data_IF_359315078361
#
_entry.id   IF_359315078361
#
_cell.length_a   1.000
_cell.length_b   1.000
_cell.length_c   1.000
_cell.angle_alpha   90.00
_cell.angle_beta   90.00
_cell.angle_gamma   90.00
#
_symmetry.space_group_name_H-M   'P 1'
#
loop_
_entity.id
_entity.type
_entity.pdbx_description
1 polymer ?
#
# COMPACT_ATOMS: atom_id res chain seq x y z
N UNK A 1 -15.25 14.84 -25.93
CA UNK A 1 -14.21 13.38 -25.57
C UNK A 1 -14.41 12.27 -26.30
N UNK A 2 -13.01 11.53 -26.63
CA UNK A 2 -13.27 10.17 -26.89
C UNK A 2 -13.04 8.75 -26.25
N UNK A 3 -13.59 7.86 -26.26
CA UNK A 3 -13.60 6.80 -25.63
C UNK A 3 -11.78 6.73 -25.14
N UNK A 4 -12.15 6.10 -24.07
CA UNK A 4 -10.89 5.82 -23.24
C UNK A 4 -10.42 4.37 -23.71
N UNK A 5 -9.36 4.34 -24.17
CA UNK A 5 -8.26 3.10 -24.56
C UNK A 5 -6.89 2.76 -23.82
N UNK A 6 -6.95 1.42 -23.83
CA UNK A 6 -6.12 0.55 -23.31
C UNK A 6 -4.40 1.37 -23.53
N UNK A 7 -4.01 1.95 -24.44
CA UNK A 7 -2.83 3.14 -24.28
C UNK A 7 -3.26 4.29 -23.71
N UNK A 8 -4.04 4.53 -23.64
CA UNK A 8 -4.71 5.70 -22.99
C UNK A 8 -4.32 5.71 -21.90
N UNK A 9 -4.92 5.27 -20.93
CA UNK A 9 -5.06 4.76 -19.76
C UNK A 9 -4.48 3.44 -19.04
N UNK A 10 -3.08 3.61 -19.00
CA UNK A 10 -2.33 3.15 -18.29
C UNK A 10 -3.20 2.84 -16.63
N UNK A 11 -3.54 1.82 -16.48
CA UNK A 11 -4.19 2.06 -15.29
C UNK A 11 -3.22 1.60 -14.07
N UNK A 12 -2.62 2.55 -13.47
CA UNK A 12 -1.53 2.37 -12.01
C UNK A 12 -2.26 2.00 -10.87
N UNK A 13 -2.34 0.64 -10.72
CA UNK A 13 -3.28 0.11 -9.78
C UNK A 13 -2.00 0.20 -8.91
N UNK A 14 -1.93 1.62 -8.01
CA UNK A 14 -1.62 1.64 -6.63
C UNK A 14 -2.41 1.72 -5.83
N UNK A 15 -2.98 0.33 -5.13
CA UNK A 15 -3.72 -0.06 -4.50
C UNK A 15 -3.07 -1.07 -3.37
N UNK A 16 -3.17 0.01 -2.26
CA UNK A 16 -3.53 -0.93 -1.06
C UNK A 16 -1.78 -1.58 -0.17
N UNK A 17 -1.02 -1.04 -1.04
CA UNK A 17 0.61 -1.21 -0.55
C UNK A 17 1.35 -0.74 -0.31
N UNK A 18 1.39 0.11 1.39
CA UNK A 18 2.20 1.30 1.62
C UNK A 18 2.50 1.18 2.87
N UNK A 19 3.66 0.30 2.59
CA UNK A 19 4.79 0.41 3.98
C UNK A 19 6.25 1.21 4.01
N UNK A 20 6.80 0.94 2.91
CA UNK A 20 8.02 1.66 2.27
C UNK A 20 7.99 3.43 2.95
N UNK A 21 6.85 4.04 3.14
CA UNK A 21 6.33 5.31 3.93
C UNK A 21 6.57 5.28 5.17
N UNK A 22 6.14 4.34 6.02
CA UNK A 22 6.17 3.66 7.02
C UNK A 22 7.58 3.34 7.83
N UNK A 23 8.24 2.93 7.09
CA UNK A 23 9.70 2.58 7.26
C UNK A 23 10.63 3.92 6.84
N UNK A 24 10.72 4.63 6.19
CA UNK A 24 10.69 5.90 6.23
C UNK A 24 11.12 6.58 7.21
N UNK A 25 9.54 7.07 7.86
CA UNK A 25 8.90 7.70 8.87
C UNK A 25 9.10 7.09 10.38
N UNK A 26 9.54 5.81 10.32
CA UNK A 26 10.33 5.21 11.77
C UNK A 26 11.88 5.14 11.77
N UNK A 27 12.27 5.07 10.83
CA UNK A 27 13.75 5.36 11.00
C UNK A 27 13.96 6.59 11.14
N UNK A 28 13.46 7.81 10.31
CA UNK A 28 13.85 9.25 10.82
C UNK A 28 13.82 9.24 11.88
N UNK A 29 11.92 8.98 12.94
CA UNK A 29 11.67 8.99 13.68
C UNK A 29 12.10 8.27 14.99
N UNK A 30 13.15 7.63 15.14
CA UNK A 30 14.16 6.28 15.63
C UNK A 30 15.64 7.28 15.71
N UNK A 31 15.94 8.04 14.31
CA UNK A 31 17.18 8.69 14.44
C UNK A 31 17.21 10.39 15.30
N UNK A 32 15.66 10.47 15.19
CA UNK A 32 15.50 12.27 15.64
C UNK A 32 15.00 11.88 17.46
N UNK A 33 14.64 10.67 17.92
CA UNK A 33 14.01 10.77 19.28
C UNK A 33 14.43 9.96 20.35
N UNK A 34 15.47 8.39 19.28
CA UNK A 34 15.75 7.32 19.97
C UNK A 34 14.62 6.50 20.16
N UNK A 35 15.41 5.33 19.88
CA UNK A 35 14.03 4.11 20.17
C UNK A 35 12.98 4.41 21.28
N UNK A 36 13.48 4.18 22.55
CA UNK A 36 12.97 4.08 23.45
C UNK A 36 12.00 5.65 23.79
N UNK A 37 12.45 6.51 23.31
CA UNK A 37 11.28 7.76 23.77
C UNK A 37 10.16 7.25 22.45
N UNK A 38 10.34 6.96 21.43
CA UNK A 38 9.52 6.74 20.30
C UNK A 38 8.91 5.72 20.75
N UNK A 39 8.93 4.81 21.31
CA UNK A 39 8.15 3.33 21.91
C UNK A 39 7.30 4.18 22.94
N UNK A 40 7.72 5.03 24.04
CA UNK A 40 6.94 5.72 25.24
C UNK A 40 5.67 6.22 24.36
N UNK A 41 6.10 6.80 23.11
CA UNK A 41 5.11 7.85 22.45
C UNK A 41 4.27 6.68 21.82
N UNK A 42 4.76 5.82 21.27
CA UNK A 42 3.64 4.75 20.46
C UNK A 42 3.14 4.15 20.92
N UNK A 43 1.84 3.45 20.89
CA UNK A 43 1.56 2.51 21.46
C UNK A 43 1.83 1.38 20.87
N UNK A 44 3.34 0.91 20.27
CA UNK A 44 3.05 -0.15 19.23
C UNK A 44 2.61 -1.38 19.64
N UNK A 45 1.87 -2.43 19.43
CA UNK A 45 1.61 -3.62 19.22
C UNK A 45 1.57 -4.54 18.25
N UNK A 46 1.49 -5.94 18.27
CA UNK A 46 1.40 -6.28 19.75
C UNK A 46 3.02 -6.67 20.28
N UNK A 47 3.22 -6.50 21.54
CA UNK A 47 4.51 -6.58 22.69
C UNK A 47 5.41 -5.35 22.53
N UNK A 48 6.39 -6.00 22.27
CA UNK A 48 7.98 -4.90 22.90
C UNK A 48 8.75 -4.81 21.34
N UNK A 49 8.13 -4.27 20.50
CA UNK A 49 8.73 -4.29 18.81
C UNK A 49 10.78 -3.91 18.91
N UNK A 50 11.23 -4.70 18.81
CA UNK A 50 12.38 -4.04 18.75
C UNK A 50 12.61 -2.50 17.62
N UNK A 51 13.12 -1.52 18.12
CA UNK A 51 13.36 -0.40 16.89
C UNK A 51 14.63 -0.21 16.82
N UNK A 52 16.07 -1.00 17.35
CA UNK A 52 17.38 -1.02 17.23
C UNK A 52 17.73 -0.93 15.18
N UNK A 53 18.50 0.26 15.29
CA UNK A 53 18.37 -0.23 13.49
C UNK A 53 19.18 -1.58 13.48
N UNK A 54 19.67 -2.22 12.22
CA UNK A 54 20.70 -3.09 11.93
C UNK A 54 22.22 -2.52 12.28
N UNK A 55 23.31 -3.27 11.88
CA UNK A 55 24.51 -3.00 12.33
C UNK A 55 24.96 -2.02 11.07
N UNK A 56 25.67 -1.18 10.89
CA UNK A 56 26.55 -0.44 9.81
C UNK A 56 25.11 -0.05 9.36
N UNK A 57 24.00 0.26 9.58
CA UNK A 57 22.35 0.84 8.92
C UNK A 57 23.20 2.42 9.57
N UNK A 58 23.33 3.70 9.31
CA UNK A 58 23.62 5.06 9.48
C UNK A 58 22.00 5.77 9.01
N UNK A 59 21.17 6.20 9.89
CA UNK A 59 19.89 6.55 10.32
C UNK A 59 20.03 8.16 9.70
N UNK A 60 21.03 8.80 9.64
CA UNK A 60 21.31 9.70 9.31
C UNK A 60 21.06 10.36 7.72
N UNK A 61 21.41 9.18 6.99
CA UNK A 61 21.20 9.08 5.62
C UNK A 61 19.64 9.06 4.68
N UNK A 62 19.39 8.74 5.77
CA UNK A 62 17.54 7.99 5.62
C UNK A 62 16.79 9.66 5.09
N UNK A 63 16.25 9.81 4.21
CA UNK A 63 15.81 10.64 3.89
C UNK A 63 14.42 11.01 2.96
N UNK A 64 13.63 12.16 2.96
CA UNK A 64 12.33 11.72 1.87
C UNK A 64 13.02 11.32 0.56
N UNK A 65 13.77 12.21 0.05
CA UNK A 65 14.28 11.60 -1.55
C UNK A 65 14.27 10.35 -1.75
N UNK A 66 15.02 9.18 -0.99
CA UNK A 66 14.46 7.87 -1.23
C UNK A 66 13.58 7.61 -1.90
N UNK A 67 11.85 8.17 -1.67
CA UNK A 67 10.53 7.59 -2.00
C UNK A 67 10.43 8.50 -3.11
N UNK A 68 10.89 9.69 -3.18
CA UNK A 68 10.39 10.68 -4.40
C UNK A 68 9.91 9.71 -5.80
N UNK A 69 10.23 8.97 -6.16
CA UNK A 69 9.93 8.13 -7.33
C UNK A 69 8.97 7.59 -7.00
N UNK A 70 8.79 6.39 -5.95
CA UNK A 70 7.46 6.24 -5.18
C UNK A 70 6.43 6.75 -5.26
N UNK A 71 6.53 7.85 -4.40
CA UNK A 71 5.64 9.07 -4.26
C UNK A 71 5.02 9.40 -5.59
N UNK A 72 5.84 9.83 -6.50
CA UNK A 72 5.28 10.11 -8.03
C UNK A 72 4.79 9.16 -8.37
N UNK A 73 5.16 8.12 -8.65
CA UNK A 73 4.40 7.02 -9.15
C UNK A 73 2.96 6.85 -8.69
N UNK A 74 3.21 7.54 -7.38
CA UNK A 74 0.81 7.15 -6.76
C UNK A 74 0.73 8.52 -6.51
N UNK A 75 1.23 9.14 -7.00
CA UNK A 75 0.82 10.84 -6.61
C UNK A 75 -0.37 10.86 -7.80
N UNK A 76 -1.58 11.52 -7.46
CA UNK A 76 -3.12 11.64 -8.45
C UNK A 76 -2.30 12.95 -9.32
N UNK A 77 -2.45 12.85 -10.52
CA UNK A 77 -2.96 13.78 -11.46
C UNK A 77 -3.74 15.00 -10.92
N UNK A 78 -3.32 16.08 -10.87
CA UNK A 78 -3.65 17.52 -10.22
C UNK A 78 -4.20 17.73 -11.95
N UNK A 79 -5.47 18.06 -11.72
CA UNK A 79 -5.69 19.03 -12.45
C UNK A 79 -6.33 20.66 -12.28
N UNK A 80 -5.75 22.02 -13.08
CA UNK A 80 -5.55 23.18 -12.48
C UNK A 80 -6.46 23.87 -13.30
N UNK A 81 -7.42 24.92 -13.05
CA UNK A 81 -8.51 25.56 -13.62
C UNK A 81 -8.10 26.08 -15.16
N UNK A 82 -6.82 26.01 -15.43
CA UNK A 82 -6.01 26.03 -16.80
C UNK A 82 -6.26 24.62 -17.75
N UNK A 83 -6.42 23.58 -17.03
CA UNK A 83 -7.07 22.50 -17.78
C UNK A 83 -7.88 22.66 -18.13
N UNK A 84 -9.20 23.11 -18.07
CA UNK A 84 -10.71 23.32 -18.53
C UNK A 84 -10.50 23.88 -19.57
N UNK A 85 -10.60 22.89 -20.66
CA UNK A 85 -10.81 23.47 -22.12
C UNK A 85 -12.41 24.53 -22.51
N UNK A 86 -13.01 24.10 -21.53
CA UNK A 86 -14.59 24.61 -21.92
C UNK A 86 -15.09 25.70 -20.88
N UNK A 87 -14.59 27.08 -20.95
CA UNK A 87 -15.24 27.99 -20.31
C UNK A 87 -16.31 28.32 -19.42
N UNK A 88 -17.47 27.53 -20.37
CA UNK A 88 -18.70 27.52 -19.87
C UNK A 88 -18.97 26.75 -18.74
N UNK A 89 -17.93 25.43 -18.61
CA UNK A 89 -17.92 24.61 -17.30
C UNK A 89 -16.75 25.03 -16.14
N UNK A 90 -16.60 26.38 -15.83
CA UNK A 90 -16.31 26.83 -14.73
C UNK A 90 -17.36 26.60 -13.60
N UNK A 91 -17.25 25.71 -12.98
CA UNK A 91 -17.40 25.60 -11.71
C UNK A 91 -16.53 26.78 -10.80
N UNK A 92 -17.98 27.49 -10.39
CA UNK A 92 -17.49 28.49 -9.56
C UNK A 92 -17.28 27.61 -7.96
N UNK A 93 -15.65 27.06 -8.38
CA UNK A 93 -14.94 26.75 -6.98
C UNK A 93 -14.64 27.97 -6.26
N UNK A 94 -15.42 28.48 -5.25
CA UNK A 94 -14.73 29.25 -4.37
C UNK A 94 -13.55 28.49 -3.94
N UNK A 95 -12.35 29.53 -4.26
CA UNK A 95 -10.91 28.29 -3.74
C UNK A 95 -10.73 28.15 -2.26
N UNK A 96 -11.14 26.34 -2.51
CA UNK A 96 -11.07 25.78 -0.92
C UNK A 96 -9.39 26.82 -0.47
N UNK A 97 -9.82 26.94 1.09
CA UNK A 97 -8.63 27.80 1.45
C UNK A 97 -7.33 27.34 1.68
N UNK A 98 -6.20 27.98 1.01
CA UNK A 98 -4.95 27.35 1.22
C UNK A 98 -4.84 26.30 2.59
N UNK A 99 -4.76 24.77 2.55
CA UNK A 99 -4.76 24.16 3.16
C UNK A 99 -3.88 25.00 4.48
N UNK A 100 -4.88 25.72 5.54
CA UNK A 100 -4.78 26.55 6.35
C UNK A 100 -2.93 26.51 7.04
N UNK A 101 -2.41 27.43 6.93
CA UNK A 101 -1.16 27.16 7.60
C UNK A 101 -1.84 27.37 9.37
N UNK A 102 -2.21 26.29 9.95
CA UNK A 102 -2.37 26.19 11.11
C UNK A 102 -2.01 27.10 12.29
N UNK A 103 -2.18 28.08 12.68
CA UNK A 103 -2.18 28.61 13.93
C UNK A 103 -0.89 27.89 14.77
N UNK A 104 0.40 28.03 15.30
CA UNK A 104 0.87 27.35 16.26
C UNK A 104 0.42 26.84 17.68
N UNK A 105 0.44 26.09 18.31
CA UNK A 105 0.00 25.94 19.70
C UNK A 105 1.41 26.44 20.27
N UNK A 106 1.00 27.54 20.70
CA UNK A 106 2.08 28.30 21.26
C UNK A 106 2.40 27.56 23.00
N UNK A 107 3.37 26.39 23.12
CA UNK A 107 3.43 25.34 24.24
C UNK A 107 4.54 24.70 23.64
N UNK A 108 5.31 24.29 24.81
CA UNK A 108 6.69 23.63 24.94
C UNK A 108 6.86 22.55 24.25
N UNK A 109 6.29 22.04 23.05
CA UNK A 109 6.43 20.97 22.57
C UNK A 109 7.96 20.97 21.86
N UNK A 110 8.89 20.24 22.38
CA UNK A 110 9.74 19.71 22.18
C UNK A 110 10.07 19.51 20.25
N UNK A 111 10.45 20.67 19.79
CA UNK A 111 10.87 20.39 18.20
C UNK A 111 10.71 18.99 17.54
N UNK A 112 11.49 18.71 17.88
CA UNK A 112 12.03 17.16 17.40
C UNK A 112 10.54 16.17 17.74
N UNK A 113 10.00 16.19 18.68
CA UNK A 113 8.96 15.44 19.18
C UNK A 113 7.63 15.74 18.28
N UNK A 114 7.42 17.17 17.75
CA UNK A 114 6.98 17.59 17.18
C UNK A 114 6.69 16.79 15.40
N UNK A 115 8.42 16.73 15.20
CA UNK A 115 8.43 16.67 13.84
C UNK A 115 8.35 15.13 13.53
N UNK A 116 8.88 14.33 14.57
CA UNK A 116 8.12 12.59 14.48
C UNK A 116 6.91 12.61 14.29
N UNK A 117 5.86 13.66 15.32
CA UNK A 117 5.13 13.23 15.03
C UNK A 117 4.44 13.65 13.37
N UNK A 118 4.40 14.95 13.48
CA UNK A 118 4.23 14.87 11.62
C UNK A 118 4.40 14.43 10.62
N UNK A 119 5.87 13.76 11.10
CA UNK A 119 6.29 12.29 10.11
C UNK A 119 5.12 11.26 10.07
N UNK A 120 5.28 10.83 11.66
CA UNK A 120 4.25 9.76 11.48
C UNK A 120 2.93 9.86 11.25
N UNK A 121 2.29 11.24 11.76
CA UNK A 121 1.06 11.38 10.54
C UNK A 121 0.44 11.64 9.64
N UNK A 122 2.05 12.18 8.27
CA UNK A 122 1.59 11.83 6.79
C UNK A 122 1.55 10.11 6.83
N UNK A 123 2.28 9.49 7.26
CA UNK A 123 2.04 7.50 7.34
C UNK A 123 1.00 7.24 7.97
N UNK A 124 0.08 7.39 8.74
CA UNK A 124 -1.65 7.16 8.91
C UNK A 124 -2.11 8.35 8.75
N UNK A 125 -2.91 7.54 7.81
CA UNK A 125 -4.21 8.20 6.89
C UNK A 125 -4.65 9.28 7.44
N UNK A 126 -4.16 10.61 7.80
CA UNK A 126 -4.55 12.06 8.50
C UNK A 126 -4.31 12.63 8.56
N UNK A 127 -4.97 13.66 7.28
CA UNK A 127 -4.81 15.23 7.16
C UNK A 127 -4.74 16.10 8.88
N UNK A 128 -4.16 17.11 8.86
CA UNK A 128 -3.52 17.59 9.62
C UNK A 128 -4.88 18.79 9.91
N UNK A 129 -5.71 19.10 10.31
CA UNK A 129 -6.73 20.03 10.71
C UNK A 129 -7.07 19.16 11.88
N UNK A 130 -7.30 19.65 13.70
CA UNK A 130 -8.46 19.09 14.50
C UNK A 130 -8.02 17.79 15.54
N UNK A 131 -6.42 17.86 15.95
CA UNK A 131 -5.82 16.94 16.68
C UNK A 131 -6.50 17.04 17.92
N UNK A 132 -7.12 17.87 18.34
CA UNK A 132 -6.97 18.31 19.94
C UNK A 132 -8.53 18.63 20.31
N UNK A 133 -9.85 18.77 19.41
CA UNK A 133 -11.32 18.65 19.67
C UNK A 133 -12.07 17.85 19.14
N UNK A 134 -11.67 16.60 18.16
CA UNK A 134 -12.18 15.43 17.88
C UNK A 134 -11.36 13.92 17.89
N UNK A 135 -11.90 13.88 19.46
CA UNK A 135 -11.94 12.34 19.37
C UNK A 135 -12.65 11.14 18.93
N UNK A 136 -13.85 11.93 17.99
CA UNK A 136 -14.77 11.22 17.04
C UNK A 136 -14.32 11.06 15.98
N UNK A 137 -13.41 11.63 15.38
CA UNK A 137 -13.07 10.85 13.65
C UNK A 137 -12.03 10.45 13.66
N UNK A 138 -11.82 9.63 14.82
CA UNK A 138 -10.64 8.36 14.78
C UNK A 138 -10.93 7.12 14.02
N UNK A 139 -12.24 6.85 13.92
CA UNK A 139 -12.89 6.09 13.13
C UNK A 139 -12.67 6.00 11.63
N UNK A 140 -11.37 6.29 10.97
CA UNK A 140 -11.08 5.73 9.32
C UNK A 140 -10.23 4.63 8.90
N UNK A 141 -11.23 3.61 9.16
CA UNK A 141 -11.16 2.28 8.89
C UNK A 141 -12.18 1.43 7.74
N UNK A 142 -11.43 0.75 7.02
CA UNK A 142 -12.44 0.22 6.50
C UNK A 142 -13.38 -1.45 7.17
N UNK A 143 -14.67 -1.51 7.34
CA UNK A 143 -15.40 -2.01 8.62
C UNK A 143 -16.18 -3.62 7.93
N UNK A 144 -15.98 -4.74 8.38
CA UNK A 144 -16.87 -5.75 8.20
C UNK A 144 -16.90 -6.41 9.35
N UNK A 145 -18.29 -7.17 9.23
CA UNK A 145 -19.26 -8.17 10.19
C UNK A 145 -19.83 -9.02 9.73
N UNK A 146 -20.01 -10.22 11.01
CA UNK A 146 -20.99 -11.41 10.48
C UNK A 146 -21.52 -11.81 11.99
N UNK A 147 -22.45 -11.99 11.68
CA UNK A 147 -23.30 -12.37 13.23
C UNK A 147 -23.42 -13.70 12.84
N UNK A 148 -23.46 -14.83 13.21
CA UNK A 148 -24.58 -16.30 13.15
C UNK A 148 -26.34 -16.26 13.57
N UNK A 149 -26.44 -17.02 12.59
CA UNK A 149 -28.19 -16.83 12.62
C UNK A 149 -28.70 -17.07 13.85
N UNK A 150 -27.83 -18.22 15.11
CA UNK A 150 -28.80 -17.67 16.28
C UNK A 150 -29.12 -17.00 17.27
N UNK A 151 -27.59 -15.66 16.71
CA UNK A 151 -28.15 -13.97 17.09
C UNK A 151 -29.00 -13.35 16.71
N UNK A 152 -29.79 -13.73 14.97
CA UNK A 152 -30.49 -12.95 14.41
C UNK A 152 -32.24 -13.70 14.34
N UNK A 153 -32.75 -12.95 14.35
CA UNK A 153 -34.44 -12.74 14.45
C UNK A 153 -34.63 -13.64 13.13
N UNK A 154 -33.85 -14.00 11.73
CA UNK A 154 -33.89 -14.97 10.78
C UNK A 154 -34.06 -16.20 11.01
N UNK A 155 -32.69 -16.30 11.91
CA UNK A 155 -32.23 -17.59 12.11
C UNK A 155 -31.18 -18.09 11.18
N UNK A 156 -31.25 -17.19 10.64
CA UNK A 156 -29.49 -17.60 9.25
C UNK A 156 -28.22 -16.21 9.49
N UNK A 157 -27.19 -16.57 8.93
CA UNK A 157 -26.07 -15.33 9.11
C UNK A 157 -26.45 -14.61 8.53
N UNK A 158 -25.72 -13.18 9.63
CA UNK A 158 -26.12 -12.09 8.64
C UNK A 158 -24.42 -11.23 8.13
N UNK A 159 -24.25 -10.58 7.35
CA UNK A 159 -22.92 -10.01 7.27
C UNK A 159 -23.26 -8.72 7.08
N UNK A 160 -21.93 -7.55 6.65
CA UNK A 160 -22.14 -6.53 6.31
C UNK A 160 -20.71 -6.24 5.74
N UNK A 161 -20.25 -5.27 4.99
CA UNK A 161 -19.26 -4.93 4.43
C UNK A 161 -19.01 -3.95 3.72
N UNK A 162 -17.91 -3.07 4.61
CA UNK A 162 -18.19 -1.75 4.29
C UNK A 162 -16.82 -0.84 3.84
N UNK A 163 -16.05 -1.34 2.70
CA UNK A 163 -14.71 -1.10 2.48
C UNK A 163 -14.38 0.57 1.84
N UNK A 164 -14.28 1.21 3.03
CA UNK A 164 -13.79 2.34 2.89
C UNK A 164 -12.62 3.22 1.35
N UNK A 165 -13.43 3.52 0.94
CA UNK A 165 -12.90 3.95 -0.30
C UNK A 165 -13.07 5.53 -0.76
N UNK A 166 -12.25 6.37 -1.38
CA UNK A 166 -12.53 7.69 -1.46
C UNK A 166 -13.28 7.30 -2.88
N UNK A 167 -14.31 8.73 -3.08
CA UNK A 167 -15.52 8.59 -3.95
C UNK A 167 -14.39 8.76 -5.06
N UNK A 168 -14.59 8.43 -6.71
CA UNK A 168 -14.37 8.67 -7.62
C UNK A 168 -15.31 8.39 -8.82
N UNK A 169 -14.65 9.10 -9.73
CA UNK A 169 -15.56 8.92 -11.15
C UNK A 169 -14.21 8.68 -12.03
N UNK A 170 -14.52 7.56 -12.57
CA UNK A 170 -15.55 6.63 -12.36
C UNK A 170 -15.20 6.12 -11.19
N UNK A 171 -16.19 4.76 -10.78
CA UNK A 171 -16.76 4.25 -9.38
C UNK A 171 -15.04 3.49 -9.58
N UNK A 172 -14.66 3.60 -8.29
CA UNK A 172 -13.41 2.30 -8.34
C UNK A 172 -14.29 0.89 -8.08
N UNK A 173 -15.29 0.95 -7.75
CA UNK A 173 -16.19 -0.44 -7.80
C UNK A 173 -16.93 -0.95 -8.79
N UNK A 174 -16.97 -1.95 -9.65
CA UNK A 174 -17.62 -2.05 -10.63
C UNK A 174 -18.51 -3.58 -10.47
N UNK A 175 -19.65 -3.43 -10.25
CA UNK A 175 -20.91 -4.66 -10.11
C UNK A 175 -21.02 -5.33 -11.43
N UNK A 176 -20.87 -6.89 -11.05
CA UNK A 176 -20.77 -7.76 -12.44
C UNK A 176 -21.62 -8.90 -11.35
N UNK A 177 -22.60 -9.51 -12.25
CA UNK A 177 -23.15 -10.78 -12.45
C UNK A 177 -22.21 -11.79 -13.38
N UNK A 178 -22.14 -12.43 -12.99
CA UNK A 178 -21.19 -14.03 -14.13
C UNK A 178 -21.95 -15.08 -13.59
N UNK A 179 -22.52 -15.71 -15.02
CA UNK A 179 -23.11 -16.67 -15.02
C UNK A 179 -23.03 -17.76 -16.33
N UNK A 180 -22.12 -18.82 -15.67
CA UNK A 180 -21.51 -19.63 -16.80
C UNK A 180 -21.64 -20.98 -16.38
N UNK A 181 -21.24 -22.42 -16.55
CA UNK A 181 -21.25 -23.49 -16.47
C UNK A 181 -20.34 -23.35 -15.13
N UNK A 182 -20.42 -24.03 -14.18
CA UNK A 182 -19.93 -23.56 -12.18
C UNK A 182 -19.97 -22.46 -12.23
N UNK A 183 -20.91 -21.33 -12.77
CA UNK A 183 -20.26 -19.93 -12.28
C UNK A 183 -21.92 -19.33 -11.89
N UNK A 184 -22.23 -18.95 -10.97
CA UNK A 184 -23.40 -17.70 -10.45
C UNK A 184 -23.06 -17.21 -9.26
N UNK A 185 -22.48 -15.91 -10.01
CA UNK A 185 -22.18 -15.12 -8.95
C UNK A 185 -22.17 -13.61 -8.83
N UNK A 186 -22.40 -13.03 -8.24
CA UNK A 186 -22.64 -11.58 -8.17
C UNK A 186 -22.60 -10.46 -7.24
N UNK A 187 -21.92 -9.42 -7.26
CA UNK A 187 -20.83 -8.79 -6.59
C UNK A 187 -20.28 -7.36 -7.04
N UNK A 188 -19.36 -6.68 -5.94
CA UNK A 188 -17.97 -5.63 -7.16
C UNK A 188 -16.78 -6.48 -7.23
N UNK A 189 -16.61 -6.06 -8.02
CA UNK A 189 -15.05 -5.81 -8.46
C UNK A 189 -13.83 -4.39 -8.61
N UNK A 190 -12.73 -4.15 -9.15
CA UNK A 190 -12.21 -3.86 -9.72
C UNK A 190 -12.52 -3.65 -10.99
N UNK A 191 -12.52 -2.75 -12.18
CA UNK A 191 -12.91 -2.44 -13.73
C UNK A 191 -12.19 -3.55 -14.35
N UNK A 192 -10.92 -3.41 -14.60
CA UNK A 192 -9.77 -4.27 -15.30
C UNK A 192 -9.36 -5.43 -14.49
N UNK A 193 -9.88 -5.89 -13.14
CA UNK A 193 -9.43 -6.96 -12.29
C UNK A 193 -10.86 -8.46 -12.88
N UNK A 194 -10.21 -9.53 -12.30
CA UNK A 194 -11.23 -10.78 -12.76
C UNK A 194 -11.57 -10.80 -11.62
N UNK A 195 -13.07 -11.72 -11.86
CA UNK A 195 -14.34 -12.12 -10.68
C UNK A 195 -14.66 -11.16 -9.73
N UNK A 196 -15.36 -11.58 -8.51
CA UNK A 196 -15.75 -10.78 -7.86
C UNK A 196 -15.55 -10.72 -6.40
N UNK A 197 -14.07 -9.63 -6.24
CA UNK A 197 -13.92 -9.69 -4.74
C UNK A 197 -14.83 -9.45 -3.93
N UNK A 198 -15.98 -8.95 -3.79
CA UNK A 198 -16.93 -8.94 -2.69
C UNK A 198 -18.55 -9.07 -3.37
N UNK A 199 -19.12 -10.56 -2.77
CA UNK A 199 -20.02 -10.27 -3.51
C UNK A 199 -21.08 -11.96 -2.77
N UNK A 200 -21.72 -12.63 -3.28
CA UNK A 200 -21.89 -13.74 -3.30
C UNK A 200 -22.64 -14.61 -4.11
N UNK A 201 -22.21 -15.87 -4.06
CA UNK A 201 -22.96 -17.04 -4.74
C UNK A 201 -23.82 -17.94 -4.28
N UNK A 202 -25.01 -18.97 -5.03
CA UNK A 202 -25.92 -19.78 -4.16
C UNK A 202 -25.68 -20.17 -2.74
N UNK A 203 -24.27 -20.01 -2.47
CA UNK A 203 -23.96 -21.25 -1.42
C UNK A 203 -23.58 -20.00 -0.08
N UNK A 204 -22.58 -19.00 -0.48
CA UNK A 204 -22.17 -18.15 0.60
C UNK A 204 -22.07 -16.61 -0.18
N UNK A 205 -21.57 -15.99 1.36
CA UNK A 205 -21.22 -14.69 0.86
C UNK A 205 -19.80 -14.18 1.56
N UNK A 206 -19.05 -13.32 0.97
CA UNK A 206 -17.85 -12.82 0.97
C UNK A 206 -17.70 -11.29 1.29
N UNK A 207 -16.81 -11.26 2.19
CA UNK A 207 -16.63 -9.47 1.94
C UNK A 207 -15.02 -9.36 2.18
N UNK A 208 -14.69 -8.15 2.46
CA UNK A 208 -13.46 -7.81 2.24
C UNK A 208 -12.92 -6.34 2.98
N UNK A 209 -12.24 -6.51 3.69
CA UNK A 209 -11.66 -5.54 4.31
C UNK A 209 -10.03 -5.03 4.58
N UNK A 210 -9.33 -4.43 4.10
CA UNK A 210 -7.34 -4.39 4.24
C UNK A 210 -7.06 -4.89 6.06
N UNK A 211 -6.48 -5.65 5.76
CA UNK A 211 -5.25 -6.06 6.53
C UNK A 211 -3.99 -5.98 6.58
N UNK A 212 -3.41 -4.53 7.60
CA UNK A 212 -2.46 -4.06 7.17
C UNK A 212 -1.32 -5.09 7.83
N UNK A 213 -0.36 -5.77 6.59
CA UNK A 213 0.86 -6.21 6.93
C UNK A 213 1.84 -5.70 6.06
N UNK A 214 3.01 -5.66 6.95
CA UNK A 214 4.22 -5.51 5.52
C UNK A 214 4.05 -6.09 4.36
N UNK A 215 4.27 -5.50 3.49
CA UNK A 215 4.58 -6.34 2.23
C UNK A 215 5.29 -5.49 1.19
N UNK A 216 6.20 -4.18 1.64
CA UNK A 216 7.35 -3.31 0.81
C UNK A 216 8.53 -3.50 2.22
N UNK A 217 9.57 -3.55 1.44
CA UNK A 217 10.75 -3.51 2.50
C UNK A 217 12.18 -2.43 1.41
N UNK A 218 12.47 -1.88 2.16
CA UNK A 218 13.82 -0.91 1.81
C UNK A 218 15.14 -1.52 1.84
N UNK A 219 15.43 -1.96 0.63
CA UNK A 219 17.37 -2.54 1.01
C UNK A 219 17.85 -1.32 0.22
N UNK A 220 19.37 -1.04 1.53
CA UNK A 220 20.10 -0.63 1.32
C UNK A 220 21.44 -1.25 0.52
N UNK A 221 22.40 -0.86 -0.55
CA UNK A 221 23.06 -1.03 -0.91
C UNK A 221 24.57 -0.31 -0.84
N UNK A 222 25.49 -1.27 -1.01
CA UNK A 222 26.82 -0.76 -1.51
C UNK A 222 27.05 -0.65 -2.72
N UNK A 223 27.36 0.56 -3.06
CA UNK A 223 27.39 0.76 -4.63
C UNK A 223 29.42 0.34 -5.21
N UNK A 224 29.22 0.29 -6.31
CA UNK A 224 31.37 0.50 -6.30
C UNK A 224 31.68 1.73 -6.58
N UNK A 225 32.83 2.00 -5.73
CA UNK A 225 33.02 3.31 -6.09
C UNK A 225 33.81 3.56 -7.76
N UNK A 226 34.04 2.18 -8.32
CA UNK A 226 34.28 2.77 -9.61
C UNK A 226 33.59 2.19 -10.53
N UNK A 227 32.58 1.73 -10.37
CA UNK A 227 31.69 1.20 -10.95
C UNK A 227 29.62 1.39 -10.68
N UNK A 228 29.20 2.61 -10.30
CA UNK A 228 28.07 3.19 -9.64
C UNK A 228 26.34 2.15 -10.23
N UNK A 229 27.01 1.24 -11.16
CA UNK A 229 25.98 0.35 -11.89
C UNK A 229 26.22 -1.03 -11.55
N UNK A 230 26.92 -1.15 -10.08
CA UNK A 230 27.40 -2.47 -9.77
C UNK A 230 27.05 -2.03 -8.05
N UNK A 231 26.17 -3.15 -7.63
CA UNK A 231 26.16 -3.10 -6.15
C UNK A 231 26.74 -4.30 -5.48
N UNK A 232 26.83 -4.37 -3.31
CA UNK A 232 27.64 -5.27 -3.55
C UNK A 232 26.10 -6.38 -2.86
N UNK A 233 26.31 -7.52 -3.50
CA UNK A 233 25.62 -8.61 -3.00
C UNK A 233 26.32 -9.80 -2.25
N UNK A 234 26.38 -10.60 -1.14
CA UNK A 234 26.98 -11.81 -0.62
C UNK A 234 28.38 -11.55 -0.65
N UNK A 235 29.02 -10.31 -0.77
CA UNK A 235 30.43 -9.60 -0.55
C UNK A 235 31.08 -9.51 -1.89
N UNK A 236 29.93 -10.05 -3.12
CA UNK A 236 30.76 -9.97 -4.73
C UNK A 236 30.02 -8.42 -5.45
N UNK A 237 30.35 -8.37 -6.21
CA UNK A 237 29.74 -6.97 -7.28
C UNK A 237 28.72 -7.94 -8.23
N UNK A 238 27.89 -6.91 -8.46
CA UNK A 238 26.55 -7.07 -9.32
C UNK A 238 26.39 -6.65 -9.81
N UNK A 239 25.86 -6.75 -11.67
CA UNK A 239 25.29 -5.55 -12.19
C UNK A 239 23.93 -5.39 -11.77
N UNK A 240 23.49 -4.12 -11.48
CA UNK A 240 22.13 -3.90 -11.64
C UNK A 240 21.98 -4.63 -13.33
N UNK A 241 20.49 -4.41 -13.46
CA UNK A 241 19.88 -4.24 -14.33
C UNK A 241 19.38 -3.26 -14.90
N UNK A 242 19.89 -2.46 -16.05
CA UNK A 242 19.68 -1.51 -16.24
C UNK A 242 18.17 -1.31 -17.93
N UNK A 243 17.12 -0.96 -17.80
CA UNK A 243 16.23 -1.31 -19.06
C UNK A 243 16.02 0.58 -19.23
N UNK A 244 16.35 0.75 -20.59
CA UNK A 244 16.31 2.01 -21.23
C UNK A 244 14.71 2.42 -21.66
N UNK A 245 14.09 3.70 -21.02
CA UNK A 245 12.69 3.84 -21.39
C UNK A 245 12.47 5.09 -21.87
N UNK A 246 11.55 5.14 -23.07
CA UNK A 246 11.18 6.62 -23.81
C UNK A 246 10.16 6.92 -23.48
N UNK A 247 10.19 7.83 -22.57
CA UNK A 247 8.43 8.41 -22.09
C UNK A 247 8.48 9.66 -23.06
N UNK A 248 7.40 9.37 -24.12
CA UNK A 248 6.76 10.22 -24.81
C UNK A 248 5.85 11.27 -23.93
N UNK A 249 6.24 12.72 -24.54
CA UNK A 249 5.57 13.91 -23.29
C UNK A 249 4.31 14.75 -24.64
N UNK A 250 3.47 14.97 -24.56
CA UNK A 250 2.47 15.27 -25.35
C UNK A 250 2.92 16.99 -25.41
N UNK A 251 3.29 17.17 -26.68
CA UNK A 251 3.76 18.74 -27.07
C UNK A 251 5.46 19.44 -26.43
N UNK A 252 6.03 17.85 -25.96
CA UNK A 252 7.24 18.20 -25.87
C UNK A 252 8.32 17.02 -26.71
N UNK A 253 9.75 16.81 -26.88
CA UNK A 253 10.28 15.68 -27.25
C UNK A 253 10.44 14.96 -25.86
N UNK A 254 10.54 13.52 -26.70
CA UNK A 254 10.29 12.39 -25.86
C UNK A 254 11.89 12.46 -24.55
N UNK A 255 11.38 11.58 -23.67
CA UNK A 255 12.69 12.21 -22.70
C UNK A 255 13.21 10.46 -22.30
N UNK A 256 14.41 10.28 -22.47
CA UNK A 256 15.08 8.74 -21.61
C UNK A 256 15.26 8.68 -20.80
N UNK A 257 14.81 8.00 -19.97
CA UNK A 257 15.19 7.20 -18.54
C UNK A 257 15.49 5.77 -18.41
N UNK A 258 16.68 5.55 -17.70
CA UNK A 258 17.61 4.58 -17.24
C UNK A 258 16.52 4.19 -15.72
N UNK A 259 15.62 2.79 -16.04
CA UNK A 259 15.37 2.20 -14.88
C UNK A 259 16.43 1.25 -14.43
N UNK A 260 16.06 1.56 -13.32
CA UNK A 260 17.52 0.40 -12.62
C UNK A 260 16.97 -0.62 -11.77
N UNK A 261 17.44 -2.19 -11.91
CA UNK A 261 16.62 -3.37 -10.83
C UNK A 261 18.33 -3.71 -10.52
N UNK A 262 17.93 -3.97 -8.85
CA UNK A 262 18.85 -4.94 -8.17
C UNK A 262 18.24 -6.26 -8.42
N UNK A 263 18.82 -7.25 -8.25
CA UNK A 263 17.70 -8.52 -7.97
C UNK A 263 16.61 -8.89 -6.82
N UNK A 264 16.37 -7.75 -6.25
CA UNK A 264 15.40 -7.42 -5.09
C UNK A 264 14.12 -6.52 -5.65
N UNK A 265 14.68 -6.00 -7.07
CA UNK A 265 13.47 -5.03 -7.13
C UNK A 265 13.95 -3.58 -7.48
N UNK A 266 13.43 -2.41 -8.12
CA UNK A 266 13.84 -1.32 -8.63
C UNK A 266 14.34 -0.62 -7.58
N UNK A 267 15.67 0.11 -8.42
CA UNK A 267 16.36 0.97 -7.35
C UNK A 267 15.44 2.78 -7.65
N UNK A 268 15.24 3.02 -6.47
CA UNK A 268 14.32 4.13 -5.93
C UNK A 268 15.27 5.63 -5.74
N UNK A 269 16.55 4.85 -5.32
CA UNK A 269 17.46 6.33 -5.26
C UNK A 269 19.05 5.72 -4.77
N UNK A 270 19.53 6.56 -5.70
CA UNK A 270 21.27 6.46 -5.69
C UNK A 270 21.63 7.78 -4.81
N UNK A 271 22.73 7.80 -4.00
CA UNK A 271 23.39 8.53 -3.44
C UNK A 271 24.80 7.89 -3.23
N UNK A 272 25.26 9.06 -4.28
CA UNK A 272 26.90 8.75 -5.11
C UNK A 272 27.91 8.97 -4.37
N UNK A 273 27.52 9.77 -2.88
CA UNK A 273 28.52 11.04 -2.15
C UNK A 273 28.38 9.85 -1.00
N UNK A 274 27.69 9.13 -0.66
CA UNK A 274 27.81 8.04 0.50
C UNK A 274 28.58 6.41 -0.34
N UNK A 275 28.07 6.35 -1.89
CA UNK A 275 27.62 5.00 -2.63
C UNK A 275 26.91 3.99 -2.26
N UNK A 276 25.72 4.56 -1.65
CA UNK A 276 24.65 3.52 -1.74
C UNK A 276 23.38 3.51 -2.61
N UNK A 277 22.77 2.88 -2.69
CA UNK A 277 21.75 2.39 -4.04
C UNK A 277 20.66 2.26 -3.20
N UNK A 278 19.14 2.36 -2.84
CA UNK A 278 18.12 1.87 -2.24
C UNK A 278 17.08 1.18 -3.04
N UNK A 279 16.63 0.21 -2.48
CA UNK A 279 16.05 -0.76 -3.44
C UNK A 279 14.98 -0.98 -3.10
N UNK A 280 13.51 -1.37 -3.60
CA UNK A 280 12.11 -1.46 -3.06
C UNK A 280 12.10 -3.20 -3.32
N UNK A 281 11.75 -3.83 -2.41
CA UNK A 281 11.42 -4.92 -2.63
C UNK A 281 9.87 -5.26 -2.24
N UNK A 282 9.21 -5.67 -3.01
CA UNK A 282 7.59 -5.82 -2.67
C UNK A 282 7.18 -7.37 -3.09
N UNK A 283 6.15 -7.01 -2.11
CA UNK A 283 5.44 -8.77 -3.06
C UNK A 283 4.47 -8.53 -4.03
N UNK A 284 3.80 -7.29 -3.88
CA UNK A 284 3.23 -6.85 -5.37
C UNK A 284 4.03 -6.99 -6.43
N UNK A 285 5.36 -7.17 -6.44
CA UNK A 285 6.18 -7.78 -7.60
C UNK A 285 6.36 -9.50 -7.90
N UNK A 286 6.15 -10.04 -7.36
CA UNK A 286 5.62 -11.17 -6.94
C UNK A 286 5.02 -11.98 -8.50
N UNK A 287 4.94 -13.17 -8.84
CA UNK A 287 4.25 -13.97 -9.36
C UNK A 287 2.84 -14.07 -8.97
N UNK A 288 1.82 -14.27 -9.91
CA UNK A 288 0.69 -14.35 -9.19
C UNK A 288 0.54 -13.39 -7.98
N UNK A 289 0.90 -12.28 -7.94
CA UNK A 289 0.26 -11.16 -6.84
C UNK A 289 -0.21 -10.09 -7.19
N UNK A 290 -1.07 -10.57 -8.77
CA UNK A 290 -2.40 -9.48 -9.05
C UNK A 290 -3.08 -9.53 -8.35
N UNK A 291 -3.65 -8.42 -7.57
CA UNK A 291 -4.66 -7.77 -6.89
C UNK A 291 -6.29 -8.88 -7.68
N UNK A 292 -6.72 -8.99 -6.55
CA UNK A 292 -8.04 -9.88 -6.84
C UNK A 292 -7.34 -11.18 -7.15
N UNK A 293 -6.93 -11.56 -8.14
CA UNK A 293 -6.86 -12.68 -9.10
C UNK A 293 -7.63 -13.80 -8.30
N UNK A 294 -7.05 -14.23 -7.14
CA UNK A 294 -7.84 -15.24 -6.00
C UNK A 294 -9.28 -15.30 -6.23
N UNK A 295 -10.19 -14.13 -6.95
CA UNK A 295 -11.70 -14.16 -6.62
C UNK A 295 -12.40 -14.97 -7.41
N UNK A 296 -11.29 -15.14 -9.10
CA UNK A 296 -11.43 -16.52 -9.61
C UNK A 296 -11.97 -17.63 -8.77
N UNK A 297 -11.17 -17.90 -7.98
CA UNK A 297 -11.54 -19.54 -7.26
C UNK A 297 -12.15 -19.00 -6.09
N UNK A 298 -12.61 -18.07 -5.90
CA UNK A 298 -13.61 -17.68 -4.71
C UNK A 298 -15.17 -17.80 -5.40
N UNK A 299 -14.92 -17.15 -5.93
CA UNK A 299 -16.38 -16.99 -7.03
C UNK A 299 -17.22 -18.56 -6.76
N UNK A 300 -16.50 -19.72 -7.07
CA UNK A 300 -16.65 -20.97 -7.26
C UNK A 300 -17.12 -22.00 -6.37
N UNK A 301 -16.48 -21.36 -4.77
CA UNK A 301 -16.37 -22.14 -3.38
C UNK A 301 -18.10 -22.55 -2.86
N UNK A 302 -17.95 -23.83 -2.78
CA UNK A 302 -19.17 -24.00 -2.04
C UNK A 302 -19.52 -24.03 -0.75
N UNK A 303 -18.70 -23.91 0.08
CA UNK A 303 -18.37 -24.23 1.31
C UNK A 303 -17.24 -23.23 2.20
N UNK A 304 -17.14 -23.27 2.98
CA UNK A 304 -15.98 -23.04 3.85
C UNK A 304 -14.76 -23.57 3.78
N UNK A 305 -14.65 -24.43 3.63
CA UNK A 305 -13.49 -25.13 3.19
C UNK A 305 -12.63 -24.48 2.08
N UNK A 306 -13.86 -24.82 1.17
CA UNK A 306 -13.20 -23.92 -0.12
C UNK A 306 -12.65 -22.65 -0.13
N UNK A 307 -14.15 -21.81 0.39
CA UNK A 307 -13.53 -20.51 0.16
C UNK A 307 -12.10 -19.81 1.07
N UNK A 308 -12.17 -20.90 1.91
CA UNK A 308 -10.74 -20.79 2.62
C UNK A 308 -9.37 -21.02 1.83
N UNK A 309 -9.49 -22.11 1.19
CA UNK A 309 -8.36 -22.98 0.48
C UNK A 309 -8.04 -21.93 -0.84
N UNK A 310 -9.21 -21.72 -1.46
CA UNK A 310 -9.43 -20.26 -2.38
C UNK A 310 -8.60 -19.03 -1.88
N UNK A 311 -8.86 -18.38 -0.97
CA UNK A 311 -8.28 -17.65 -0.27
C UNK A 311 -7.30 -17.73 0.04
N UNK A 312 -6.08 -18.78 -0.11
CA UNK A 312 -4.83 -18.61 0.23
C UNK A 312 -3.90 -18.17 -1.29
N UNK A 313 -4.69 -18.28 -2.27
CA UNK A 313 -3.97 -18.08 -3.49
C UNK A 313 -4.13 -16.34 -3.65
N UNK A 314 -4.94 -15.60 -2.34
CA UNK A 314 -4.75 -14.10 -2.45
C UNK A 314 -3.44 -13.62 -1.42
N UNK A 315 -2.62 -13.19 -2.86
CA UNK A 315 -1.38 -13.05 -2.24
C UNK A 315 -1.19 -11.79 -2.13
N UNK A 316 -1.67 -10.86 -2.37
CA UNK A 316 -1.79 -9.10 -2.18
C UNK A 316 -3.20 -8.26 -3.29
N UNK A 317 -3.86 -7.54 -2.66
CA UNK A 317 -3.47 -6.80 -1.47
C UNK A 317 -3.81 -7.45 -0.43
N UNK A 318 -3.04 -7.44 1.05
CA UNK A 318 -3.77 -8.07 2.38
C UNK A 318 -4.97 -7.67 2.78
N UNK A 319 -5.99 -8.59 3.19
CA UNK A 319 -7.13 -8.62 3.34
C UNK A 319 -7.83 -9.32 4.21
N UNK A 320 -8.56 -8.79 5.31
CA UNK A 320 -9.57 -9.78 5.83
C UNK A 320 -10.91 -10.23 5.45
N UNK A 321 -10.27 -11.29 4.69
CA UNK A 321 -12.01 -11.92 4.13
C UNK A 321 -12.66 -12.82 5.52
N UNK A 322 -14.37 -12.22 5.06
CA UNK A 322 -15.06 -12.73 5.80
C UNK A 322 -16.01 -13.70 5.18
N UNK A 323 -16.55 -14.32 5.73
CA UNK A 323 -17.77 -15.40 5.05
C UNK A 323 -18.66 -15.77 5.91
N UNK A 324 -20.11 -15.61 5.11
CA UNK A 324 -21.31 -16.49 5.84
C UNK A 324 -21.91 -17.28 4.85
N UNK A 325 -22.61 -18.52 4.82
CA UNK A 325 -23.10 -19.11 3.82
C UNK A 325 -24.73 -19.76 4.84
N UNK A 326 -25.33 -20.25 3.70
CA UNK A 326 -26.59 -20.95 3.71
C UNK A 326 -27.21 -21.91 4.97
N UNK A 327 -25.73 -23.03 5.40
CA UNK A 327 -25.70 -23.38 6.34
C UNK A 327 -25.28 -23.04 7.61
N UNK A 328 -25.51 -22.15 7.83
CA UNK A 328 -25.05 -21.17 9.16
C UNK A 328 -23.62 -21.25 9.92
N UNK A 329 -22.50 -21.44 8.76
CA UNK A 329 -21.02 -21.52 8.72
C UNK A 329 -20.78 -19.70 9.02
N UNK A 330 -19.97 -19.48 9.81
CA UNK A 330 -18.96 -18.38 9.46
C UNK A 330 -17.85 -18.25 9.48
N UNK A 331 -16.84 -17.49 8.85
CA UNK A 331 -15.41 -17.95 8.55
C UNK A 331 -14.77 -16.34 8.65
N UNK A 332 -13.36 -16.34 9.06
CA UNK A 332 -13.16 -15.00 8.57
C UNK A 332 -11.21 -15.86 8.15
N UNK A 333 -10.48 -14.95 7.59
CA UNK A 333 -9.24 -15.31 7.36
C UNK A 333 -8.29 -14.11 6.78
N UNK A 334 -7.11 -13.47 7.41
CA UNK A 334 -6.24 -12.93 7.23
C UNK A 334 -5.59 -13.37 5.83
N UNK A 335 -5.50 -12.58 4.50
CA UNK A 335 -4.81 -13.19 3.36
C UNK A 335 -3.57 -12.29 2.80
N UNK A 336 -2.61 -12.53 1.99
CA UNK A 336 -1.40 -11.63 1.18
C UNK A 336 -0.36 -12.47 2.15
N UNK A 337 0.18 -12.27 0.73
CA UNK A 337 1.69 -12.74 0.96
C UNK A 337 2.27 -11.07 1.87
N UNK A 338 2.92 -11.75 3.38
CA UNK A 338 4.33 -10.95 3.98
C UNK A 338 5.14 -10.64 2.74
N UNK A 339 5.92 -9.48 2.83
CA UNK A 339 7.01 -9.43 2.59
C UNK A 339 8.23 -10.38 2.75
N UNK A 340 8.66 -11.29 2.25
CA UNK A 340 9.35 -12.53 3.08
C UNK A 340 9.94 -12.53 4.21
N UNK A 341 9.21 -12.88 4.95
CA UNK A 341 9.84 -12.89 6.49
C UNK A 341 11.45 -13.72 6.72
N UNK A 342 11.65 -12.95 7.45
CA UNK A 342 13.30 -13.38 7.99
C UNK A 342 13.85 -14.82 8.03
N UNK A 343 13.32 -15.66 7.07
CA UNK A 343 13.68 -17.22 7.37
C UNK A 343 15.01 -16.74 6.74
N UNK A 344 16.30 -16.50 7.97
CA UNK A 344 17.30 -17.96 8.48
C UNK A 344 18.04 -18.24 7.47
N UNK A 345 18.32 -17.78 6.26
CA UNK A 345 19.50 -17.89 5.59
C UNK A 345 20.92 -17.16 6.69
N UNK A 346 21.17 -17.76 7.18
CA UNK A 346 22.54 -17.52 7.59
C UNK A 346 23.44 -17.21 6.61
N UNK A 347 23.08 -15.98 6.08
CA UNK A 347 24.42 -15.25 5.57
C UNK A 347 25.56 -14.26 6.60
N UNK A 348 26.50 -14.13 6.64
CA UNK A 348 27.18 -13.15 7.69
C UNK A 348 26.61 -11.99 7.46
N UNK A 349 26.54 -11.37 8.59
CA UNK A 349 26.32 -10.04 9.07
C UNK A 349 26.71 -8.86 8.26
N UNK A 350 27.13 -8.82 7.23
CA UNK A 350 27.82 -7.60 6.53
C UNK A 350 27.18 -7.31 5.24
N UNK A 351 25.55 -7.71 4.78
CA UNK A 351 25.50 -7.54 3.33
C UNK A 351 23.91 -7.51 2.93
N UNK A 352 22.93 -7.07 3.95
CA UNK A 352 21.45 -7.06 4.51
C UNK A 352 21.36 -5.57 5.38
N UNK A 353 20.69 -4.74 5.10
CA UNK A 353 20.70 -3.31 6.57
C UNK A 353 19.35 -2.88 5.71
N UNK A 354 18.22 -3.13 6.82
CA UNK A 354 17.23 -2.71 6.58
C UNK A 354 16.23 -1.80 7.00
N UNK A 355 16.03 -0.51 6.90
CA UNK A 355 15.88 0.77 7.60
C UNK A 355 15.43 0.95 9.01
N UNK A 356 14.43 -0.32 9.27
CA UNK A 356 14.32 -0.12 10.85
C UNK A 356 13.41 -1.96 10.97
#
# INVERSE_FOLDING_TARGET
PGHWTPEVVVSRHNGLFRNAGYEIDFAQSVNVLGAQKLKNLLNLHPGDPSLKPDEGLDLGLISDNILELYYASRARVRFGPEDIIDPSHKINQSPSPPLGLTTFPSGKVEKNAFYAYKKLLRSFFVPPSLATQLHHEMDLGSNNWVVRGKLTSSGYPMMANDPHRSQQIPSLRYWVHLVAPGWNVIGGGEPALPGVSIGHNEYGAWGLTIFSVDQEDLYIYETNPADPNQYRYQGNWEKMKIIQEKIRIKGKSAVTVDLKFTRHGPVLYEDKNHHKAYALRAAWLEIGAAPYLASLRMDQAQNWEEFRDACSFSRTPSENMVWADVENNIGWQAVGNHAPSKKLERAPSSTRRRAV
#
